data_IF_912429210426
#
_entry.id   IF_912429210426
#
_cell.length_a   1.000
_cell.length_b   1.000
_cell.length_c   1.000
_cell.angle_alpha   90.00
_cell.angle_beta   90.00
_cell.angle_gamma   90.00
#
_symmetry.space_group_name_H-M   'P 1'
#
loop_
_entity.id
_entity.type
_entity.pdbx_description
1 polymer ?
#
# COMPACT_ATOMS: atom_id res chain seq x y z
N UNK A 1 29.48 -3.35 5.68
CA UNK A 1 28.48 -1.88 4.69
C UNK A 1 28.46 -1.02 6.17
N UNK A 2 28.78 0.51 6.14
CA UNK A 2 28.26 1.32 6.87
C UNK A 2 27.13 1.59 7.13
N UNK A 3 26.46 2.28 8.51
CA UNK A 3 24.98 2.55 8.37
C UNK A 3 24.39 3.54 7.90
N UNK A 4 25.41 4.21 7.51
CA UNK A 4 25.02 5.85 6.31
C UNK A 4 24.86 4.71 4.95
N UNK A 5 25.55 4.23 4.46
CA UNK A 5 25.56 3.41 3.32
C UNK A 5 24.22 2.51 3.74
N UNK A 6 24.08 1.85 4.43
CA UNK A 6 22.69 0.90 4.50
C UNK A 6 21.22 1.32 4.18
N UNK A 7 21.65 2.96 5.11
CA UNK A 7 20.48 3.50 5.34
C UNK A 7 19.86 4.20 4.14
N UNK A 8 20.84 4.64 2.87
CA UNK A 8 20.69 5.33 2.00
C UNK A 8 20.41 4.37 0.85
N UNK A 9 20.92 3.36 0.54
CA UNK A 9 20.16 2.18 0.07
C UNK A 9 19.02 1.71 0.45
N UNK A 10 18.21 2.12 1.59
CA UNK A 10 17.17 1.40 2.23
C UNK A 10 16.05 2.56 1.77
N UNK A 11 16.33 3.78 1.93
CA UNK A 11 15.84 5.39 1.65
C UNK A 11 15.88 5.16 -0.21
N UNK A 12 16.51 4.71 -0.90
CA UNK A 12 16.48 4.50 -2.43
C UNK A 12 15.72 3.61 -3.11
N UNK A 13 15.88 2.76 -2.21
CA UNK A 13 14.61 1.66 -2.77
C UNK A 13 13.27 1.67 -2.39
N UNK A 14 12.99 2.25 -1.11
CA UNK A 14 11.58 2.46 -1.03
C UNK A 14 11.20 4.05 -1.36
N UNK A 15 12.07 4.74 -2.23
CA UNK A 15 11.45 5.83 -3.19
C UNK A 15 11.23 5.13 -4.39
N UNK A 16 11.64 4.54 -4.82
CA UNK A 16 11.79 3.55 -6.08
C UNK A 16 10.41 2.36 -6.11
N UNK A 17 10.20 2.16 -4.72
CA UNK A 17 8.98 1.37 -4.92
C UNK A 17 7.75 2.19 -4.57
N UNK A 18 7.66 3.18 -3.87
CA UNK A 18 6.56 4.62 -4.21
C UNK A 18 6.24 4.61 -5.67
N UNK A 19 7.26 5.28 -6.56
CA UNK A 19 7.38 5.83 -7.96
C UNK A 19 6.53 4.38 -8.76
N UNK A 20 7.12 3.39 -8.69
CA UNK A 20 6.82 2.24 -9.50
C UNK A 20 5.18 1.49 -9.03
N UNK A 21 4.69 1.78 -7.55
CA UNK A 21 3.13 1.82 -7.08
C UNK A 21 3.05 2.88 -8.01
N UNK A 22 2.90 4.13 -7.43
CA UNK A 22 2.45 5.41 -8.41
C UNK A 22 2.07 5.15 -9.80
N UNK A 23 3.20 4.87 -10.38
CA UNK A 23 2.87 4.49 -11.99
C UNK A 23 1.88 3.24 -12.09
N UNK A 24 1.83 2.09 -11.66
CA UNK A 24 0.91 0.92 -11.65
C UNK A 24 -0.35 1.49 -11.06
N UNK A 25 -0.66 2.31 -10.39
CA UNK A 25 -2.12 2.41 -9.77
C UNK A 25 -1.99 3.95 -11.17
N UNK A 26 -1.78 4.28 -11.93
CA UNK A 26 -2.18 5.33 -12.90
C UNK A 26 -3.01 4.25 -13.89
N UNK A 27 -1.87 3.52 -14.51
CA UNK A 27 -2.39 2.30 -15.49
C UNK A 27 -3.21 1.49 -14.71
N UNK A 28 -3.80 0.96 -14.01
CA UNK A 28 -4.80 0.60 -13.40
C UNK A 28 -5.95 1.68 -13.18
N UNK A 29 -5.97 2.36 -12.68
CA UNK A 29 -7.24 3.49 -13.17
C UNK A 29 -7.52 3.85 -14.26
N UNK A 30 -6.67 4.33 -15.03
CA UNK A 30 -6.66 4.42 -16.70
C UNK A 30 -7.63 3.20 -17.07
N UNK A 31 -6.93 2.13 -17.12
CA UNK A 31 -7.65 0.83 -17.55
C UNK A 31 -9.42 0.40 -17.60
N UNK A 32 -9.51 0.73 -15.76
CA UNK A 32 -10.85 0.60 -15.02
C UNK A 32 -11.56 1.88 -15.68
N UNK A 33 -11.15 2.88 -16.19
CA UNK A 33 -12.13 4.13 -16.61
C UNK A 33 -12.13 3.61 -17.43
N UNK A 34 -10.94 3.17 -18.44
CA UNK A 34 -11.68 2.83 -20.19
C UNK A 34 -12.71 1.61 -20.37
N UNK A 35 -12.37 1.03 -19.53
CA UNK A 35 -13.39 -0.09 -19.37
C UNK A 35 -14.81 0.16 -19.06
N UNK A 36 -15.09 1.21 -18.03
CA UNK A 36 -16.09 1.64 -17.60
C UNK A 36 -17.14 2.71 -18.88
N UNK A 37 -16.42 3.07 -19.63
CA UNK A 37 -16.59 4.40 -20.85
C UNK A 37 -17.20 3.51 -21.71
N UNK A 38 -16.07 2.54 -22.23
CA UNK A 38 -16.40 1.23 -23.46
C UNK A 38 -17.97 0.59 -22.71
N UNK A 39 -17.82 0.14 -21.69
CA UNK A 39 -19.45 -0.31 -21.08
C UNK A 39 -20.30 0.24 -21.19
N UNK A 40 -20.72 2.30 -20.55
CA UNK A 40 -21.52 3.03 -20.81
C UNK A 40 -21.03 4.17 -21.48
N UNK A 41 -21.08 4.49 -22.84
CA UNK A 41 -20.64 5.87 -23.89
C UNK A 41 -20.77 6.83 -23.50
N UNK A 42 -22.08 6.91 -22.51
CA UNK A 42 -22.40 8.05 -22.15
C UNK A 42 -21.89 8.57 -20.40
N UNK A 43 -21.22 7.81 -20.45
CA UNK A 43 -20.19 8.39 -19.15
C UNK A 43 -19.25 9.55 -20.03
N UNK A 44 -19.31 10.47 -19.36
CA UNK A 44 -18.26 11.71 -19.44
C UNK A 44 -16.81 11.30 -18.56
N UNK A 45 -15.53 11.59 -19.44
CA UNK A 45 -14.29 11.32 -18.95
C UNK A 45 -14.05 11.65 -17.24
N UNK A 46 -14.24 13.04 -16.72
CA UNK A 46 -14.28 13.19 -15.78
C UNK A 46 -14.95 13.26 -14.40
N UNK A 47 -16.20 12.31 -15.39
CA UNK A 47 -17.34 11.53 -14.12
C UNK A 47 -16.67 10.53 -12.52
N UNK A 48 -17.07 11.28 -11.61
CA UNK A 48 -16.89 10.27 -10.88
C UNK A 48 -17.48 8.30 -10.98
N UNK A 49 -16.45 7.53 -11.12
CA UNK A 49 -16.80 6.32 -11.37
C UNK A 49 -17.29 5.44 -10.04
N UNK A 50 -19.03 4.97 -10.28
CA UNK A 50 -19.16 3.97 -9.15
C UNK A 50 -18.07 2.53 -9.73
N UNK A 51 -17.46 2.25 -8.87
CA UNK A 51 -17.14 1.25 -9.21
C UNK A 51 -17.47 -0.20 -7.80
N UNK A 52 -17.53 -1.29 -8.50
CA UNK A 52 -17.95 -2.32 -7.60
C UNK A 52 -16.54 -3.11 -7.37
N UNK A 53 -16.22 -3.49 -6.23
CA UNK A 53 -14.99 -3.75 -5.85
C UNK A 53 -14.73 -5.34 -4.55
N UNK A 54 -13.75 -6.13 -4.90
CA UNK A 54 -13.81 -7.24 -3.76
C UNK A 54 -12.45 -6.48 -3.01
N UNK A 55 -12.71 -6.97 -1.50
CA UNK A 55 -11.16 -6.60 -1.58
C UNK A 55 -10.50 -8.28 -0.93
N UNK A 56 -9.41 -8.48 -1.10
CA UNK A 56 -8.77 -9.58 -0.34
C UNK A 56 -7.44 -9.79 0.17
N UNK A 57 -6.99 -10.46 1.02
CA UNK A 57 -5.76 -10.35 1.55
C UNK A 57 -4.87 -11.85 1.57
N UNK A 58 -4.01 -11.59 1.63
CA UNK A 58 -2.74 -13.25 1.76
C UNK A 58 -1.74 -12.24 2.78
N UNK A 59 -1.28 -13.28 3.46
CA UNK A 59 -0.40 -13.82 4.20
C UNK A 59 0.91 -14.61 3.92
N UNK A 60 2.16 -13.76 4.43
CA UNK A 60 3.45 -14.69 3.61
C UNK A 60 2.88 -16.77 3.85
N UNK A 61 2.83 -16.16 5.64
CA UNK A 61 2.90 -17.87 5.75
C UNK A 61 1.10 -18.19 6.21
N UNK A 62 0.09 -19.38 6.57
CA UNK A 62 -0.69 -19.81 7.29
C UNK A 62 -0.50 -19.55 8.80
N UNK A 63 -1.55 -19.17 8.97
CA UNK A 63 -1.91 -19.49 10.89
C UNK A 63 -1.08 -17.46 11.02
N UNK A 64 -1.74 -17.38 12.80
CA UNK A 64 -1.39 -15.57 13.34
C UNK A 64 0.23 -16.09 12.96
N UNK A 65 1.07 -16.35 12.62
CA UNK A 65 2.56 -15.81 12.84
C UNK A 65 3.23 -15.67 11.65
N UNK A 66 2.07 -14.81 10.72
CA UNK A 66 2.92 -14.33 9.23
C UNK A 66 2.80 -12.90 10.08
N UNK A 67 4.06 -12.12 9.44
CA UNK A 67 4.66 -11.00 9.79
C UNK A 67 4.54 -9.73 8.35
N UNK A 68 4.16 -10.90 7.36
CA UNK A 68 3.94 -9.81 6.09
C UNK A 68 2.68 -10.36 5.19
N UNK A 69 2.08 -9.64 4.62
CA UNK A 69 1.18 -9.85 3.83
C UNK A 69 1.04 -8.77 2.75
N UNK A 70 -0.08 -9.08 1.87
CA UNK A 70 -0.23 -7.81 0.94
C UNK A 70 -2.42 -7.87 0.72
N UNK A 71 -2.62 -7.14 0.80
CA UNK A 71 -3.89 -6.69 0.82
C UNK A 71 -4.29 -5.85 -0.76
N UNK A 72 -5.24 -6.59 -1.15
CA UNK A 72 -5.84 -6.27 -2.77
C UNK A 72 -7.07 -5.74 -2.91
N UNK A 73 -7.57 -4.52 -3.57
CA UNK A 73 -8.62 -4.14 -4.42
C UNK A 73 -8.58 -4.37 -5.61
N UNK A 74 -9.66 -5.01 -6.36
CA UNK A 74 -10.18 -5.55 -7.57
C UNK A 74 -11.36 -5.59 -7.72
N UNK A 75 -10.93 -4.63 -8.85
CA UNK A 75 -12.51 -4.22 -9.55
C UNK A 75 -13.55 -5.53 -10.41
N UNK A 76 -14.47 -5.89 -10.28
CA UNK A 76 -15.02 -6.87 -10.76
C UNK A 76 -14.87 -7.20 -12.24
N UNK A 77 -14.56 -5.61 -12.79
CA UNK A 77 -14.77 -5.56 -14.00
C UNK A 77 -13.42 -5.83 -15.01
N UNK A 78 -12.51 -5.49 -14.50
CA UNK A 78 -10.93 -5.44 -14.69
C UNK A 78 -10.07 -5.97 -13.86
N UNK A 79 -10.28 -6.35 -12.62
CA UNK A 79 -9.13 -7.34 -12.08
C UNK A 79 -8.86 -6.17 -11.03
N UNK A 80 -7.51 -6.07 -10.81
CA UNK A 80 -6.59 -5.93 -9.35
C UNK A 80 -6.77 -4.20 -10.04
N UNK A 81 -6.95 -3.08 -8.59
CA UNK A 81 -6.70 -1.87 -9.03
C UNK A 81 -5.42 -1.08 -8.20
N UNK A 82 -5.57 -1.67 -6.83
CA UNK A 82 -4.70 -1.35 -5.59
C UNK A 82 -4.35 -2.46 -4.82
N UNK A 83 -3.13 -2.13 -4.50
CA UNK A 83 -2.34 -3.50 -3.73
C UNK A 83 -1.65 -2.70 -2.81
N UNK A 84 -1.71 -3.03 -1.64
CA UNK A 84 -0.70 -2.60 -0.18
C UNK A 84 0.01 -4.17 0.07
N UNK A 85 1.12 -3.46 0.59
CA UNK A 85 1.71 -4.26 1.56
C UNK A 85 2.06 -3.93 2.83
N UNK A 86 1.54 -5.26 3.45
CA UNK A 86 1.05 -4.90 5.49
C UNK A 86 2.48 -5.80 5.94
N UNK A 87 2.67 -5.33 7.40
CA UNK A 87 3.95 -5.27 7.90
C UNK A 87 3.38 -5.53 9.11
N UNK A 88 3.83 -6.54 9.87
CA UNK A 88 3.07 -6.56 11.89
C UNK A 88 4.49 -6.03 12.23
N UNK A 89 5.27 -6.02 11.47
CA UNK A 89 6.87 -5.02 11.90
C UNK A 89 6.91 -4.09 11.79
N UNK A 90 7.33 -2.62 12.32
CA UNK A 90 7.73 -1.42 11.73
C UNK A 90 8.95 -1.13 12.77
N UNK A 91 9.98 -1.00 11.67
CA UNK A 91 11.21 -0.82 12.21
C UNK A 91 11.31 0.51 12.93
N UNK A 92 10.67 1.67 12.55
CA UNK A 92 10.60 2.78 13.24
C UNK A 92 9.77 2.71 15.34
N UNK A 93 8.70 2.12 14.75
CA UNK A 93 7.90 1.78 15.82
C UNK A 93 9.14 0.43 16.89
N UNK A 94 10.16 -0.06 16.37
CA UNK A 94 10.86 -0.30 17.46
C UNK A 94 11.94 0.58 17.97
N UNK A 95 12.14 1.70 17.61
CA UNK A 95 13.35 2.05 17.82
C UNK A 95 12.88 3.16 18.53
N UNK A 96 11.32 4.11 18.30
CA UNK A 96 10.52 4.50 18.62
C UNK A 96 10.16 4.38 20.38
N UNK A 97 9.96 2.94 19.99
CA UNK A 97 9.23 2.39 21.74
C UNK A 97 11.08 2.39 22.44
N UNK A 98 12.20 2.28 21.86
CA UNK A 98 13.35 2.10 23.09
C UNK A 98 13.34 3.76 23.17
N UNK A 99 13.52 4.24 22.41
CA UNK A 99 13.94 5.74 22.72
C UNK A 99 13.40 7.02 23.76
N UNK A 100 11.28 6.88 23.26
CA UNK A 100 10.76 7.02 23.78
C UNK A 100 9.68 6.46 24.88
N UNK A 101 10.74 5.31 25.59
CA UNK A 101 10.16 4.24 26.60
C UNK A 101 8.78 3.86 25.22
N UNK A 102 8.29 2.41 25.58
CA UNK A 102 7.10 2.23 24.83
C UNK A 102 5.75 2.27 26.13
N UNK A 103 4.92 2.66 25.33
CA UNK A 103 3.54 3.07 26.25
C UNK A 103 3.83 4.52 27.29
N UNK A 104 5.11 5.40 27.08
CA UNK A 104 5.12 6.84 27.80
C UNK A 104 3.90 7.43 26.95
N UNK A 105 3.54 9.05 28.04
CA UNK A 105 2.78 9.73 26.54
C UNK A 105 3.25 10.44 25.47
N UNK A 106 5.17 10.44 25.77
CA UNK A 106 5.34 10.45 24.35
C UNK A 106 5.68 9.68 23.14
N UNK A 107 5.53 8.26 23.81
CA UNK A 107 5.45 7.26 23.03
C UNK A 107 4.19 7.17 21.85
N UNK A 108 3.08 7.61 22.88
CA UNK A 108 1.50 7.29 22.52
C UNK A 108 1.57 8.55 21.39
N UNK A 109 1.71 9.99 21.81
CA UNK A 109 1.96 11.15 21.16
C UNK A 109 2.59 10.68 19.53
N UNK A 110 3.28 10.38 19.57
CA UNK A 110 3.97 9.81 18.26
C UNK A 110 3.15 8.99 17.75
N UNK A 111 2.56 7.57 18.62
CA UNK A 111 1.98 6.84 17.24
C UNK A 111 0.88 7.21 16.96
N UNK A 112 0.31 7.57 16.94
CA UNK A 112 -1.03 8.38 16.65
C UNK A 112 -0.92 9.87 16.58
#
# INVERSE_FOLDING_TARGET
MDSKTFNRCVKNVCQQNKDVDFQMFQLSRNAVRDARIRKNSNLQKPAVLDISVSFDETWQKRGYTSNLGVGCVIDILTGIVDVESLSKYCHECVISARDLKKNSVGFNIWLG
#
